data_IF_950746168060
#
_entry.id   IF_950746168060
#
_cell.length_a   1.000
_cell.length_b   1.000
_cell.length_c   1.000
_cell.angle_alpha   90.00
_cell.angle_beta   90.00
_cell.angle_gamma   90.00
#
_symmetry.space_group_name_H-M   'P 1'
#
loop_
_entity.id
_entity.type
_entity.pdbx_description
1 polymer ?
#
# COMPACT_ATOMS: atom_id res chain seq x y z
N UNK A 1 5.36 33.08 42.56
CA UNK A 1 4.13 32.05 41.58
C UNK A 1 4.22 33.01 40.14
N UNK A 2 3.94 33.75 40.33
CA UNK A 2 4.04 34.92 38.75
C UNK A 2 4.64 34.68 37.92
N UNK A 3 6.12 35.09 38.86
CA UNK A 3 7.34 35.13 38.50
C UNK A 3 8.52 34.25 37.87
N UNK A 4 8.02 33.48 38.56
CA UNK A 4 8.58 31.85 38.17
C UNK A 4 7.49 31.03 37.00
N UNK A 5 6.33 31.07 36.78
CA UNK A 5 5.58 30.85 35.59
C UNK A 5 6.43 31.73 34.20
N UNK A 6 6.35 33.07 34.87
CA UNK A 6 7.00 34.00 33.27
C UNK A 6 8.13 33.59 33.22
N UNK A 7 9.23 33.10 34.14
CA UNK A 7 10.18 32.59 33.13
C UNK A 7 10.19 31.20 32.77
N UNK A 8 9.60 30.79 33.43
CA UNK A 8 9.33 29.05 32.77
C UNK A 8 8.89 29.11 31.31
N UNK A 9 7.98 29.99 31.24
CA UNK A 9 6.72 30.39 29.85
C UNK A 9 8.17 30.99 28.68
N UNK A 10 9.03 31.81 29.20
CA UNK A 10 9.96 32.52 28.34
C UNK A 10 11.11 31.03 28.32
N UNK A 11 11.33 30.18 29.24
CA UNK A 11 12.42 29.46 28.63
C UNK A 11 11.94 28.05 28.12
N UNK A 12 10.34 27.99 27.85
CA UNK A 12 9.76 26.90 26.74
C UNK A 12 9.69 27.78 26.11
N UNK A 13 9.22 28.72 25.56
CA UNK A 13 8.53 29.37 23.95
C UNK A 13 9.75 29.37 23.24
N UNK A 14 11.24 29.39 22.94
CA UNK A 14 11.87 28.76 21.85
C UNK A 14 11.88 27.50 21.83
N UNK A 15 11.76 26.59 22.54
CA UNK A 15 11.88 25.35 22.54
C UNK A 15 10.48 24.91 21.81
N UNK A 16 9.43 25.37 21.85
CA UNK A 16 8.41 25.10 21.36
C UNK A 16 7.90 25.58 20.06
N UNK A 17 8.44 26.45 19.39
CA UNK A 17 8.82 27.65 18.58
C UNK A 17 10.17 26.41 17.37
N UNK A 18 10.79 25.90 18.08
CA UNK A 18 11.75 24.66 17.39
C UNK A 18 10.87 23.98 16.75
N UNK A 19 10.02 23.14 17.87
CA UNK A 19 9.61 22.01 18.05
C UNK A 19 8.41 22.32 16.64
N UNK A 20 7.25 23.51 16.95
CA UNK A 20 6.26 23.57 15.59
C UNK A 20 7.74 23.50 13.90
N UNK A 21 8.66 24.81 14.20
CA UNK A 21 9.49 24.48 12.95
C UNK A 21 9.76 23.37 12.17
N UNK A 22 10.35 22.86 13.26
CA UNK A 22 10.45 21.29 12.90
C UNK A 22 9.42 20.33 12.11
N UNK A 23 8.41 20.06 12.60
CA UNK A 23 7.11 19.95 12.46
C UNK A 23 6.71 20.28 11.20
N UNK A 24 6.46 21.62 11.09
CA UNK A 24 6.20 22.45 9.52
C UNK A 24 7.52 21.83 8.42
N UNK A 25 8.54 21.80 9.05
CA UNK A 25 9.77 21.65 7.70
C UNK A 25 9.44 20.15 7.14
N UNK A 26 9.78 19.35 8.40
CA UNK A 26 9.30 17.86 7.88
C UNK A 26 8.22 17.52 6.97
N UNK A 27 7.18 17.55 7.84
CA UNK A 27 5.95 18.09 6.67
C UNK A 27 5.88 18.47 5.23
N UNK A 28 6.52 19.18 5.11
CA UNK A 28 6.89 19.94 3.64
C UNK A 28 7.71 19.09 2.90
N UNK A 29 8.59 18.26 3.43
CA UNK A 29 9.17 17.25 2.59
C UNK A 29 8.22 15.98 1.13
N UNK A 30 7.99 16.27 0.17
CA UNK A 30 7.90 15.35 -0.62
C UNK A 30 7.59 13.94 -0.15
N UNK A 31 6.29 13.44 -0.19
CA UNK A 31 6.34 11.92 -0.48
C UNK A 31 5.42 11.27 -1.30
N UNK A 32 5.10 9.85 -1.03
CA UNK A 32 4.75 9.27 -1.90
C UNK A 32 3.26 9.60 -1.84
N UNK A 33 2.41 9.43 -0.04
CA UNK A 33 1.28 9.58 0.26
C UNK A 33 0.86 10.87 0.02
N UNK A 34 1.77 12.17 0.17
CA UNK A 34 1.10 13.64 -0.33
C UNK A 34 1.21 13.58 -1.66
N UNK A 35 1.66 12.73 -2.72
CA UNK A 35 1.96 12.86 -4.01
C UNK A 35 0.56 12.43 -4.31
N UNK A 36 0.24 10.95 -3.70
CA UNK A 36 -1.23 10.73 -4.60
C UNK A 36 -2.02 10.87 -3.92
N UNK A 37 -2.29 11.55 -2.78
CA UNK A 37 -3.46 12.52 -2.60
C UNK A 37 -3.63 13.64 -3.41
N UNK A 38 -2.58 14.03 -3.41
CA UNK A 38 -2.95 15.16 -4.34
C UNK A 38 -3.16 14.38 -5.59
N UNK A 39 -3.01 13.75 -6.23
CA UNK A 39 -3.39 13.26 -7.60
C UNK A 39 -4.76 12.50 -7.67
N UNK A 40 -5.44 12.03 -6.51
CA UNK A 40 -6.90 11.38 -6.78
C UNK A 40 -7.47 13.04 -6.29
N UNK A 41 -7.17 13.70 -5.63
CA UNK A 41 -7.79 15.01 -5.45
C UNK A 41 -8.34 15.90 -6.63
N UNK A 42 -7.41 15.90 -7.79
CA UNK A 42 -7.17 16.60 -8.93
C UNK A 42 -8.02 15.69 -9.75
N UNK A 43 -7.49 14.68 -9.94
CA UNK A 43 -7.87 13.45 -11.06
C UNK A 43 -8.76 11.87 -10.94
N UNK A 44 -9.36 12.14 -9.58
CA UNK A 44 -10.65 10.83 -9.38
C UNK A 44 -11.34 10.89 -10.06
N UNK A 45 -11.91 11.78 -10.75
CA UNK A 45 -13.17 11.44 -11.58
C UNK A 45 -13.02 10.84 -12.93
N UNK A 46 -11.32 10.71 -13.33
CA UNK A 46 -10.74 10.72 -14.61
C UNK A 46 -10.39 9.27 -14.59
N UNK A 47 -10.15 8.83 -13.40
CA UNK A 47 -9.26 7.04 -12.91
C UNK A 47 -10.70 6.21 -13.82
N UNK A 48 -10.36 5.37 -14.29
CA UNK A 48 -11.21 4.24 -14.79
C UNK A 48 -10.66 3.15 -14.38
N UNK A 49 -9.54 2.65 -13.81
CA UNK A 49 -9.45 1.61 -13.18
C UNK A 49 -8.32 1.91 -12.12
N UNK A 50 -8.90 1.61 -10.64
CA UNK A 50 -8.17 2.05 -9.62
C UNK A 50 -7.52 0.71 -9.44
N UNK A 51 -6.15 0.56 -8.63
CA UNK A 51 -5.05 0.04 -8.10
C UNK A 51 -5.04 0.06 -6.73
N UNK A 52 -5.54 -1.09 -5.71
CA UNK A 52 -5.19 -0.65 -4.05
C UNK A 52 -4.06 -2.07 -3.97
N UNK A 53 -3.70 -2.01 -2.51
CA UNK A 53 -3.56 -3.30 -1.80
C UNK A 53 -1.89 -2.84 -1.58
N UNK A 54 -1.29 -3.90 -1.23
CA UNK A 54 -0.01 -3.66 -0.60
C UNK A 54 1.19 -3.48 -1.61
N UNK A 55 2.53 -3.63 -1.42
CA UNK A 55 3.71 -3.94 -1.81
C UNK A 55 3.63 -4.32 -3.44
N UNK A 56 3.27 -5.82 -3.49
CA UNK A 56 2.74 -6.38 -4.21
C UNK A 56 2.49 -5.73 -5.40
N UNK A 57 1.44 -4.73 -4.99
CA UNK A 57 0.45 -4.12 -6.10
C UNK A 57 1.56 -2.72 -6.36
N UNK A 58 2.32 -2.63 -5.20
CA UNK A 58 2.78 -1.11 -5.52
C UNK A 58 4.36 -1.23 -6.18
N UNK A 59 4.80 -1.97 -6.11
CA UNK A 59 5.94 -2.86 -6.80
C UNK A 59 5.70 -3.35 -8.28
N UNK A 60 4.38 -4.09 -8.25
CA UNK A 60 3.91 -5.21 -9.11
C UNK A 60 3.30 -4.16 -10.64
N UNK A 61 2.36 -3.05 -10.19
CA UNK A 61 1.60 -2.35 -11.37
C UNK A 61 1.99 -1.39 -11.47
N UNK A 62 2.43 -1.30 -13.03
CA UNK A 62 2.28 -0.03 -13.50
C UNK A 62 1.36 0.30 -14.58
N UNK A 63 0.62 1.35 -14.03
CA UNK A 63 -0.43 1.86 -14.66
C UNK A 63 0.37 2.66 -16.24
N UNK A 64 1.48 3.17 -16.48
CA UNK A 64 2.02 3.43 -17.57
C UNK A 64 1.32 2.52 -18.76
N UNK A 65 1.39 1.07 -18.44
CA UNK A 65 0.72 -0.18 -19.63
C UNK A 65 -0.79 0.07 -19.75
N UNK A 66 -1.13 0.65 -19.06
CA UNK A 66 -2.95 0.69 -18.72
C UNK A 66 -3.95 1.73 -18.71
N UNK A 67 -4.21 2.06 -19.77
CA UNK A 67 -5.06 3.78 -20.20
C UNK A 67 -5.86 3.84 -18.76
N UNK A 68 -5.86 5.13 -18.44
CA UNK A 68 -6.61 6.10 -17.35
C UNK A 68 -6.88 4.71 -15.85
N UNK A 69 -5.80 4.56 -15.80
CA UNK A 69 -5.76 4.38 -14.53
C UNK A 69 -4.73 4.73 -13.14
N UNK A 70 -4.66 4.87 -11.64
CA UNK A 70 -4.14 4.70 -11.32
C UNK A 70 -3.78 3.53 -10.08
N UNK A 71 -2.36 3.92 -9.34
CA UNK A 71 -2.00 3.10 -8.89
C UNK A 71 -1.65 3.79 -7.30
N UNK A 72 -2.94 3.28 -6.52
CA UNK A 72 -3.02 4.37 -5.09
C UNK A 72 -2.46 2.81 -3.81
N UNK A 73 -1.55 1.69 -4.31
CA UNK A 73 -1.21 1.06 -3.36
C UNK A 73 0.02 1.62 -2.50
N UNK A 74 0.12 0.96 -1.52
CA UNK A 74 1.68 1.60 -0.72
C UNK A 74 2.05 0.17 -0.14
N UNK A 75 3.73 0.11 0.27
CA UNK A 75 4.20 -0.55 0.70
C UNK A 75 2.81 -0.90 2.57
N UNK A 76 3.18 -2.41 2.69
CA UNK A 76 2.06 -2.88 4.03
C UNK A 76 0.74 -2.18 3.48
N UNK A 77 0.01 -1.48 2.98
CA UNK A 77 -1.62 -1.28 2.67
C UNK A 77 -2.65 -2.70 3.08
N UNK A 78 -3.07 -2.18 4.11
CA UNK A 78 -4.15 -3.26 4.29
C UNK A 78 -5.77 -3.16 3.99
N UNK A 79 -6.69 -4.17 3.92
CA UNK A 79 -8.08 -3.73 2.83
C UNK A 79 -8.72 -2.26 4.09
N UNK A 80 -8.61 -2.13 5.13
CA UNK A 80 -8.96 -0.82 6.08
C UNK A 80 -8.51 0.10 5.00
N UNK A 81 -7.21 0.39 4.67
CA UNK A 81 -7.09 1.60 3.92
C UNK A 81 -7.42 1.45 2.42
N UNK A 82 -7.03 0.35 2.24
CA UNK A 82 -7.98 0.50 0.67
C UNK A 82 -9.61 1.00 0.74
N UNK A 83 -10.26 0.77 2.02
CA UNK A 83 -11.47 0.87 2.07
C UNK A 83 -11.78 2.43 2.54
N UNK A 84 -11.01 3.09 3.16
CA UNK A 84 -10.87 4.60 3.57
C UNK A 84 -10.45 5.23 2.52
N UNK A 85 -9.74 5.07 1.38
CA UNK A 85 -9.05 5.87 0.06
C UNK A 85 -10.58 5.34 -0.73
N UNK A 86 -11.32 4.43 -0.89
CA UNK A 86 -12.50 4.32 -1.60
C UNK A 86 -13.63 5.39 -1.03
N UNK A 87 -13.43 5.03 0.27
CA UNK A 87 -14.93 5.85 1.00
C UNK A 87 -14.54 7.35 0.87
N UNK A 88 -13.66 7.72 1.00
CA UNK A 88 -13.13 9.54 0.86
C UNK A 88 -12.96 10.07 -0.19
N UNK A 89 -13.03 9.29 -1.52
CA UNK A 89 -13.28 9.69 -2.79
C UNK A 89 -15.16 9.22 -3.34
N UNK A 90 -15.64 9.31 -2.88
CA UNK A 90 -16.71 8.15 -2.90
C UNK A 90 -17.70 8.90 -3.85
N UNK A 91 -17.84 10.04 -4.05
CA UNK A 91 -18.71 11.19 -4.49
C UNK A 91 -17.59 11.69 -6.45
N UNK A 92 -16.18 11.19 -6.20
CA UNK A 92 -15.32 11.48 -7.23
C UNK A 92 -14.98 10.22 -8.33
N UNK A 93 -15.96 9.38 -7.89
CA UNK A 93 -15.50 7.92 -8.78
C UNK A 93 -16.25 7.97 -9.94
N UNK A 94 -17.04 9.18 -10.90
CA UNK A 94 -17.42 9.14 -11.81
C UNK A 94 -17.23 8.02 -12.80
N UNK A 95 -15.91 7.66 -13.29
CA UNK A 95 -15.38 6.99 -14.91
C UNK A 95 -14.81 5.67 -13.89
N UNK A 96 -15.01 5.07 -12.79
CA UNK A 96 -14.41 4.17 -12.17
C UNK A 96 -14.97 3.33 -12.45
N UNK A 97 -14.36 2.60 -13.39
CA UNK A 97 -15.64 0.92 -13.86
C UNK A 97 -14.50 -0.47 -13.42
N UNK A 98 -13.22 -0.02 -12.57
CA UNK A 98 -13.01 -1.52 -12.14
C UNK A 98 -11.42 -1.10 -10.60
N UNK A 99 -12.11 -1.81 -9.98
CA UNK A 99 -11.51 -2.03 -8.52
C UNK A 99 -10.33 -2.97 -8.78
N UNK A 100 -9.04 -3.24 -8.73
CA UNK A 100 -7.95 -3.97 -8.47
C UNK A 100 -7.53 -4.35 -7.56
N UNK A 101 -7.49 -5.13 -6.46
CA UNK A 101 -7.11 -5.70 -5.36
C UNK A 101 -6.25 -7.05 -5.08
N UNK A 102 -5.10 -7.18 -4.58
CA UNK A 102 -4.49 -8.29 -4.14
C UNK A 102 -5.26 -8.60 -3.02
N UNK A 103 -5.27 -9.99 -3.36
CA UNK A 103 -5.42 -11.27 -2.24
C UNK A 103 -4.53 -12.34 -2.27
N UNK A 104 -3.36 -11.81 -1.31
CA UNK A 104 -2.49 -12.83 -1.50
C UNK A 104 -2.32 -13.77 -0.21
N UNK A 105 -1.41 -14.61 -0.07
CA UNK A 105 -1.01 -15.38 1.25
C UNK A 105 -0.92 -14.95 2.55
N UNK A 106 -0.64 -13.78 2.71
CA UNK A 106 -0.87 -12.93 3.68
C UNK A 106 -2.33 -12.11 4.37
N UNK A 107 -3.06 -11.73 2.61
CA UNK A 107 -3.99 -10.63 2.78
C UNK A 107 -5.14 -10.29 4.41
N UNK A 108 -5.31 -12.24 4.47
CA UNK A 108 -6.20 -11.81 5.55
C UNK A 108 -5.59 -11.92 6.71
N UNK A 109 -4.30 -12.11 7.24
CA UNK A 109 -3.88 -12.60 8.27
C UNK A 109 -3.33 -11.17 8.98
N UNK A 110 -2.68 -9.93 7.93
CA UNK A 110 -1.79 -9.25 8.59
C UNK A 110 -2.76 -7.46 8.63
N UNK A 111 -2.52 -6.67 9.46
CA UNK A 111 -2.93 -5.42 9.36
C UNK A 111 -1.74 -4.45 9.36
N UNK A 112 -1.58 -3.34 8.39
CA UNK A 112 -0.43 -2.34 8.74
C UNK A 112 -0.02 -2.20 9.93
N UNK A 113 -1.64 -1.35 10.90
CA UNK A 113 -1.21 -1.17 12.41
C UNK A 113 -0.61 -2.50 13.75
N UNK A 114 -0.71 -3.78 12.92
CA UNK A 114 -0.55 -4.55 14.19
C UNK A 114 1.30 -5.14 13.54
N UNK A 115 1.68 -4.65 12.47
CA UNK A 115 2.77 -4.87 11.38
C UNK A 115 4.40 -4.51 11.92
N UNK A 116 5.41 -4.54 12.10
CA UNK A 116 6.59 -3.94 12.00
C UNK A 116 6.31 -2.57 11.24
N UNK A 117 5.85 -2.41 10.39
CA UNK A 117 5.70 -1.80 9.94
C UNK A 117 4.49 -0.36 10.12
N UNK A 118 4.05 -0.49 11.31
CA UNK A 118 2.91 0.26 11.72
C UNK A 118 3.59 1.39 11.90
N UNK A 119 4.44 2.27 11.73
CA UNK A 119 4.78 3.49 11.55
C UNK A 119 4.58 4.17 10.59
N UNK A 120 4.36 3.59 9.59
CA UNK A 120 3.39 3.93 8.46
C UNK A 120 2.08 4.43 8.24
N UNK A 121 1.37 4.33 9.46
CA UNK A 121 -0.09 4.71 9.61
C UNK A 121 -0.35 6.59 9.25
N UNK A 122 0.70 6.89 10.49
CA UNK A 122 0.96 8.22 10.03
C UNK A 122 1.19 8.70 8.71
N UNK A 123 1.38 8.08 7.71
CA UNK A 123 1.31 9.02 6.19
C UNK A 123 -0.34 9.03 6.27
N UNK A 124 -0.90 8.23 6.48
CA UNK A 124 -2.29 8.36 5.89
C UNK A 124 -2.65 9.47 6.55
N UNK A 125 -2.78 9.70 8.19
CA UNK A 125 -3.30 10.54 8.88
C UNK A 125 -3.23 11.87 8.49
N UNK A 126 -1.48 11.75 8.02
CA UNK A 126 -0.55 13.60 7.95
C UNK A 126 -0.92 13.90 6.77
N UNK A 127 -0.51 13.09 5.77
CA UNK A 127 -0.24 13.19 4.15
C UNK A 127 -1.51 12.96 3.69
N UNK A 128 -2.74 11.93 3.57
CA UNK A 128 -3.46 11.37 2.83
C UNK A 128 -4.77 12.22 3.97
N UNK A 129 -5.12 12.46 4.86
CA UNK A 129 -6.14 12.54 5.61
C UNK A 129 -6.74 11.94 5.78
N UNK A 130 -6.59 10.49 6.16
CA UNK A 130 -7.29 9.44 6.73
C UNK A 130 -7.21 9.31 7.71
N UNK A 131 -8.21 8.88 9.00
CA UNK A 131 -7.51 8.98 10.34
C UNK A 131 -8.54 7.36 10.89
N UNK A 132 -7.84 6.61 10.45
CA UNK A 132 -8.64 5.03 11.20
C UNK A 132 -7.72 4.58 11.98
N UNK A 133 -6.34 5.53 12.62
CA UNK A 133 -5.96 5.13 13.75
C UNK A 133 -6.45 5.84 14.76
N UNK A 134 -6.26 5.21 16.15
CA UNK A 134 -6.91 5.86 17.48
C UNK A 134 -5.20 6.55 18.00
N UNK A 135 -4.66 6.76 17.44
CA UNK A 135 -2.97 6.63 17.76
C UNK A 135 -2.77 8.37 17.60
N UNK A 136 -2.54 8.78 18.87
CA UNK A 136 -2.57 10.41 19.46
C UNK A 136 -0.78 10.75 18.32
N UNK A 137 -0.01 9.89 18.85
CA UNK A 137 1.21 9.79 17.74
C UNK A 137 1.62 9.83 16.35
N UNK A 138 0.56 9.57 15.67
CA UNK A 138 0.47 9.68 14.12
C UNK A 138 -0.35 10.77 13.88
N UNK A 139 -0.65 11.71 14.57
CA UNK A 139 -1.06 13.31 14.24
C UNK A 139 0.44 13.99 13.58
N UNK A 140 1.60 13.18 14.21
CA UNK A 140 2.65 14.77 13.82
C UNK A 140 3.72 13.62 13.71
N UNK A 141 4.50 14.19 13.16
CA UNK A 141 6.09 13.43 12.41
C UNK A 141 7.06 13.37 12.99
N UNK A 142 7.21 14.92 14.39
CA UNK A 142 8.14 14.78 15.39
C UNK A 142 7.61 13.55 16.54
N UNK A 143 6.60 13.27 16.77
CA UNK A 143 6.65 12.20 17.95
C UNK A 143 6.38 10.52 17.26
N UNK A 144 5.94 10.80 15.83
CA UNK A 144 5.88 9.13 15.50
C UNK A 144 7.00 8.37 14.65
N UNK A 145 8.37 9.34 15.12
CA UNK A 145 9.52 9.30 14.41
C UNK A 145 10.58 8.53 15.54
N UNK A 146 11.69 8.69 15.19
CA UNK A 146 13.03 8.66 16.12
C UNK A 146 13.88 10.06 15.45
N UNK A 147 14.07 10.99 16.54
CA UNK A 147 14.83 12.39 16.53
C UNK A 147 15.90 12.22 15.18
N UNK A 148 16.78 11.27 15.16
CA UNK A 148 17.63 11.11 14.89
C UNK A 148 17.06 10.65 12.98
N UNK A 149 15.91 9.55 12.88
CA UNK A 149 15.36 9.60 11.39
C UNK A 149 14.86 10.82 10.79
N UNK A 150 13.85 11.64 11.70
CA UNK A 150 13.88 13.12 11.19
C UNK A 150 14.62 13.87 11.15
N UNK A 151 15.70 14.14 11.51
CA UNK A 151 16.70 15.01 11.43
C UNK A 151 17.99 14.55 10.28
N UNK A 152 18.29 13.20 9.57
CA UNK A 152 18.87 12.56 8.59
C UNK A 152 17.59 12.87 7.27
N UNK A 153 16.39 13.10 7.20
CA UNK A 153 15.34 13.02 6.53
C UNK A 153 15.88 15.27 6.25
N UNK A 154 15.36 15.96 6.78
CA UNK A 154 15.75 17.23 6.86
C UNK A 154 17.20 17.41 6.52
N UNK A 155 17.64 16.73 6.93
CA UNK A 155 19.33 17.15 6.16
C UNK A 155 19.61 16.42 4.56
N UNK A 156 18.58 15.21 4.49
CA UNK A 156 18.79 14.62 3.14
C UNK A 156 17.86 15.92 2.15
N UNK A 157 16.72 16.38 2.90
CA UNK A 157 16.28 17.21 1.70
C UNK A 157 16.51 18.53 1.17
N UNK A 158 16.68 19.23 2.41
CA UNK A 158 16.99 20.80 2.18
C UNK A 158 18.63 21.58 1.84
N UNK A 159 19.29 19.62 2.81
CA UNK A 159 20.93 20.37 2.49
C UNK A 159 21.55 19.57 1.12
N UNK A 160 21.00 18.21 0.93
CA UNK A 160 21.43 17.32 -0.24
C UNK A 160 20.49 17.40 -1.41
N UNK A 161 19.21 18.26 -1.35
CA UNK A 161 18.53 18.28 -2.42
C UNK A 161 17.92 16.71 -2.89
N UNK A 162 18.00 15.97 -2.01
CA UNK A 162 17.09 14.84 -1.78
C UNK A 162 15.57 14.41 -2.79
N UNK A 163 15.41 13.66 -3.07
CA UNK A 163 14.11 13.97 -3.80
C UNK A 163 13.01 12.06 -2.61
N UNK A 164 12.14 12.77 -1.66
CA UNK A 164 11.88 11.41 -1.14
C UNK A 164 10.67 10.76 -1.64
N UNK A 165 10.28 11.34 -3.02
CA UNK A 165 8.84 10.54 -3.95
C UNK A 165 9.99 9.42 -4.64
N UNK A 166 9.30 8.14 -4.66
CA UNK A 166 9.91 6.94 -5.17
C UNK A 166 8.69 6.15 -5.74
N UNK A 167 7.56 6.90 -6.16
CA UNK A 167 6.71 6.64 -7.03
C UNK A 167 6.66 7.26 -8.89
N UNK A 168 6.09 6.76 -9.50
CA UNK A 168 5.77 7.28 -10.92
C UNK A 168 4.85 8.37 -10.94
N UNK A 169 4.72 9.18 -11.66
CA UNK A 169 3.88 10.26 -12.21
C UNK A 169 2.18 9.42 -12.25
N UNK A 170 1.99 8.35 -11.81
CA UNK A 170 0.54 7.08 -11.60
C UNK A 170 0.98 6.37 -10.78
N UNK A 171 1.55 6.97 -9.51
CA UNK A 171 1.65 6.17 -8.47
C UNK A 171 2.51 4.22 -8.50
N UNK A 172 3.22 4.04 -9.23
CA UNK A 172 4.02 3.11 -9.48
C UNK A 172 5.32 2.87 -8.57
N UNK A 173 5.43 2.31 -7.77
CA UNK A 173 7.09 2.27 -7.20
C UNK A 173 7.80 1.73 -7.65
N UNK A 174 9.26 2.89 -8.15
CA UNK A 174 10.09 2.57 -9.16
C UNK A 174 11.39 2.01 -8.64
N UNK A 175 11.31 1.88 -7.62
CA UNK A 175 12.71 1.46 -6.65
C UNK A 175 13.36 -0.19 -6.80
N UNK A 176 12.46 -1.19 -7.06
CA UNK A 176 12.88 -2.40 -7.05
C UNK A 176 13.01 -2.83 -8.09
N UNK A 177 14.44 -2.40 -8.72
CA UNK A 177 15.39 -2.54 -10.00
C UNK A 177 15.65 -4.16 -10.03
N UNK A 178 16.00 -4.38 -11.68
CA UNK A 178 16.26 -5.61 -11.49
C UNK A 178 17.58 -6.63 -11.58
N UNK A 179 19.03 -4.86 -11.42
CA UNK A 179 19.76 -4.55 -11.60
C UNK A 179 20.52 -5.01 -9.68
N UNK A 180 19.39 -4.73 -9.13
CA UNK A 180 19.65 -5.05 -7.78
C UNK A 180 18.64 -6.06 -7.37
N UNK A 181 18.21 -6.83 -8.18
CA UNK A 181 17.61 -8.18 -7.50
C UNK A 181 18.67 -8.91 -6.53
N UNK A 182 17.44 -9.48 -5.15
CA UNK A 182 18.00 -10.32 -4.28
C UNK A 182 18.53 -11.97 -4.82
N UNK A 183 19.47 -12.44 -4.02
CA UNK A 183 18.50 -14.38 -3.94
C UNK A 183 16.92 -14.66 -3.60
N UNK A 184 17.04 -15.32 -5.03
CA UNK A 184 15.79 -15.63 -4.88
C UNK A 184 15.25 -17.01 -4.42
N UNK A 185 15.61 -18.20 -3.77
CA UNK A 185 16.33 -19.09 -3.04
C UNK A 185 15.60 -18.59 -1.21
N UNK A 186 16.98 -17.30 -0.58
CA UNK A 186 16.89 -16.93 0.33
C UNK A 186 15.81 -16.22 0.44
N UNK A 187 15.75 -15.02 0.09
CA UNK A 187 14.32 -13.91 0.22
C UNK A 187 13.31 -15.09 0.00
N UNK A 188 12.80 -16.13 -0.36
CA UNK A 188 12.29 -16.68 -0.80
C UNK A 188 11.27 -17.69 0.58
N UNK A 189 12.21 -18.14 1.47
CA UNK A 189 12.30 -18.48 2.72
C UNK A 189 12.20 -17.88 3.77
N UNK A 190 12.74 -16.93 3.69
CA UNK A 190 12.60 -15.35 4.63
C UNK A 190 11.26 -14.79 4.44
N UNK A 191 10.79 -14.80 3.36
CA UNK A 191 9.47 -14.15 2.45
C UNK A 191 8.06 -14.98 2.90
N UNK A 192 8.76 -15.98 2.77
CA UNK A 192 7.09 -17.07 3.61
C UNK A 192 6.82 -17.32 4.92
N UNK A 193 8.27 -17.63 5.56
CA UNK A 193 7.85 -17.47 7.15
C UNK A 193 7.46 -16.00 7.68
N UNK A 194 8.21 -15.10 6.95
CA UNK A 194 7.26 -13.58 7.40
C UNK A 194 5.86 -13.25 7.48
N UNK A 195 5.53 -13.78 6.58
CA UNK A 195 4.30 -13.71 5.75
C UNK A 195 3.14 -15.06 6.43
N UNK A 196 3.87 -15.94 6.54
CA UNK A 196 2.89 -17.11 7.65
C UNK A 196 2.54 -16.12 9.14
N UNK A 197 1.37 -16.73 8.93
CA UNK A 197 0.38 -15.88 10.10
C UNK A 197 0.96 -16.92 11.62
N UNK A 198 1.17 -16.17 12.93
CA UNK A 198 1.23 -16.93 13.55
C UNK A 198 -0.06 -17.22 14.57
N UNK A 199 -1.46 -16.47 14.56
CA UNK A 199 -2.74 -16.43 14.61
C UNK A 199 -3.34 -16.28 13.60
N UNK A 200 -5.22 -16.34 14.02
CA UNK A 200 -6.06 -15.82 12.81
C UNK A 200 -6.70 -14.64 13.40
N UNK A 201 -6.33 -13.92 14.30
CA UNK A 201 -6.77 -12.97 15.47
C UNK A 201 -7.50 -11.80 13.92
N UNK A 202 -6.61 -11.73 12.91
CA UNK A 202 -7.13 -10.65 11.76
C UNK A 202 -8.19 -11.15 10.88
N UNK A 203 -8.57 -11.89 10.58
CA UNK A 203 -9.03 -13.30 9.68
C UNK A 203 -10.30 -12.45 9.10
N UNK A 204 -11.21 -12.49 10.31
CA UNK A 204 -12.83 -12.56 9.88
C UNK A 204 -12.67 -11.13 9.58
N UNK A 205 -12.05 -10.04 10.15
CA UNK A 205 -12.25 -8.76 10.27
C UNK A 205 -11.76 -7.98 8.69
N UNK A 206 -10.71 -8.80 8.30
CA UNK A 206 -10.16 -8.35 6.80
C UNK A 206 -11.32 -8.93 6.12
N UNK A 207 -11.65 -10.12 6.39
CA UNK A 207 -12.60 -10.81 5.33
C UNK A 207 -13.95 -9.90 5.56
N UNK A 208 -14.13 -9.34 6.44
CA UNK A 208 -15.08 -8.16 6.06
C UNK A 208 -15.06 -7.27 5.74
N UNK A 209 -13.51 -6.25 6.04
CA UNK A 209 -13.67 -5.24 4.81
C UNK A 209 -13.47 -5.46 3.73
N UNK A 210 -12.94 -6.73 3.32
CA UNK A 210 -12.97 -6.86 1.59
C UNK A 210 -14.40 -6.84 1.49
N UNK A 211 -15.20 -7.73 2.15
CA UNK A 211 -16.80 -7.38 2.01
C UNK A 211 -17.25 -6.25 1.96
N UNK A 212 -17.11 -5.28 2.68
CA UNK A 212 -16.96 -4.10 3.05
C UNK A 212 -16.77 -3.16 0.96
N UNK A 213 -15.71 -3.34 0.97
CA UNK A 213 -15.28 -3.12 -0.61
C UNK A 213 -15.65 -3.52 -1.25
N UNK A 214 -16.59 -4.68 -1.70
CA UNK A 214 -17.54 -5.29 -2.35
C UNK A 214 -18.50 -4.91 -2.78
N UNK A 215 -19.29 -4.54 -1.81
CA UNK A 215 -20.32 -4.06 -1.15
C UNK A 215 -20.20 -2.47 -1.71
N UNK A 216 -19.65 -1.58 -1.44
CA UNK A 216 -18.96 -0.59 -1.77
C UNK A 216 -18.79 -0.60 -3.29
N UNK A 217 -18.56 -1.55 -4.43
CA UNK A 217 -18.17 -1.51 -5.40
C UNK A 217 -19.70 -1.81 -6.05
N UNK A 218 -19.98 -2.97 -5.73
CA UNK A 218 -21.33 -3.12 -6.21
C UNK A 218 -22.59 -1.91 -5.94
N UNK A 219 -22.60 -1.03 -5.73
CA UNK A 219 -23.53 -0.39 -4.80
C UNK A 219 -22.93 1.56 -5.70
N UNK A 220 -21.64 0.89 -6.42
CA UNK A 220 -21.18 1.83 -7.34
C UNK A 220 -21.17 1.39 -8.88
N UNK A 221 -21.89 0.28 -9.08
CA UNK A 221 -21.48 -0.40 -10.29
C UNK A 221 -20.46 -0.57 -10.76
N UNK A 222 -19.87 -1.05 -10.07
CA UNK A 222 -17.81 -1.14 -10.09
C UNK A 222 -17.55 -2.53 -10.20
N UNK A 223 -16.98 -3.09 -11.32
CA UNK A 223 -16.85 -4.78 -11.48
C UNK A 223 -15.18 -4.62 -10.34
N UNK A 224 -14.85 -5.60 -9.59
CA UNK A 224 -13.36 -6.45 -8.57
C UNK A 224 -13.08 -7.10 -9.30
N UNK A 225 -11.83 -6.59 -9.65
CA UNK A 225 -10.96 -7.78 -9.60
C UNK A 225 -9.90 -8.39 -8.51
N UNK A 226 -9.95 -8.96 -8.39
CA UNK A 226 -9.25 -9.88 -7.00
C UNK A 226 -8.33 -10.90 -7.85
N UNK A 227 -6.86 -10.78 -7.87
CA UNK A 227 -5.99 -11.33 -8.05
C UNK A 227 -4.74 -12.17 -6.80
N UNK A 228 -4.27 -13.29 -7.25
CA UNK A 228 -3.53 -13.51 -6.45
C UNK A 228 -2.05 -13.27 -7.40
N UNK A 229 -0.84 -12.49 -6.53
CA UNK A 229 -0.02 -11.74 -7.28
C UNK A 229 1.14 -12.90 -7.39
N UNK A 230 2.00 -12.69 -8.71
CA UNK A 230 3.13 -13.93 -9.13
C UNK A 230 3.86 -13.84 -8.31
N UNK A 231 4.64 -15.03 -7.86
CA UNK A 231 5.91 -15.15 -6.68
C UNK A 231 6.46 -15.99 -7.63
N UNK A 232 7.76 -16.16 -6.74
CA UNK A 232 9.27 -16.88 -7.36
C UNK A 232 8.78 -18.44 -6.53
N UNK A 233 9.10 -19.59 -7.43
CA UNK A 233 9.21 -20.97 -6.79
C UNK A 233 9.39 -21.26 -5.32
N UNK A 234 10.48 -20.39 -4.98
CA UNK A 234 10.83 -20.60 -3.75
C UNK A 234 10.27 -20.19 -2.61
N UNK A 235 8.99 -19.24 -3.09
CA UNK A 235 8.53 -18.19 -2.02
C UNK A 235 7.58 -19.62 -1.76
N UNK A 236 7.01 -20.02 -3.03
CA UNK A 236 5.61 -21.04 -3.01
C UNK A 236 6.06 -22.11 -2.32
N UNK A 237 7.03 -22.55 -2.55
CA UNK A 237 7.37 -23.95 -1.98
C UNK A 237 7.41 -24.26 -0.44
N UNK A 238 7.57 -22.69 0.06
CA UNK A 238 7.78 -22.93 1.62
C UNK A 238 6.47 -21.58 2.51
N UNK A 239 5.46 -22.37 1.54
CA UNK A 239 4.22 -21.33 1.81
C UNK A 239 3.40 -22.73 2.62
N UNK A 240 2.84 -22.42 3.56
CA UNK A 240 1.76 -23.40 4.38
C UNK A 240 0.73 -23.84 3.78
N UNK A 241 0.42 -24.91 3.36
CA UNK A 241 -0.70 -25.66 2.54
C UNK A 241 -1.83 -24.72 3.39
N UNK A 242 -2.61 -25.15 4.27
CA UNK A 242 -3.28 -24.58 5.23
C UNK A 242 -3.73 -23.35 4.71
N UNK A 243 -2.97 -22.33 5.26
CA UNK A 243 -2.88 -21.03 5.37
C UNK A 243 -3.32 -20.67 3.79
N UNK A 244 -2.84 -21.07 2.61
CA UNK A 244 -2.56 -20.97 1.44
C UNK A 244 -4.07 -21.50 0.74
N UNK A 245 -4.48 -22.91 1.53
CA UNK A 245 -5.69 -23.00 0.91
C UNK A 245 -6.97 -22.34 1.26
N UNK A 246 -6.68 -21.97 2.92
CA UNK A 246 -7.71 -21.18 3.33
C UNK A 246 -8.11 -19.89 2.54
N UNK A 247 -6.83 -18.87 1.90
CA UNK A 247 -6.82 -17.61 1.33
C UNK A 247 -7.65 -18.57 0.24
N UNK A 248 -7.20 -19.19 -0.42
CA UNK A 248 -7.37 -19.60 -1.94
C UNK A 248 -9.19 -19.36 -2.08
N UNK A 249 -9.46 -20.68 -1.20
CA UNK A 249 -10.75 -21.07 -1.07
C UNK A 249 -11.79 -20.06 -0.51
N UNK A 250 -11.35 -18.86 0.11
CA UNK A 250 -12.33 -17.68 0.86
C UNK A 250 -12.51 -17.11 -0.74
N UNK A 251 -11.31 -16.64 -1.39
CA UNK A 251 -11.52 -15.66 -2.87
C UNK A 251 -12.28 -16.37 -3.87
N UNK A 252 -12.49 -17.65 -4.06
CA UNK A 252 -13.13 -18.74 -4.61
C UNK A 252 -14.95 -18.59 -4.58
N UNK A 253 -14.84 -18.35 -3.19
CA UNK A 253 -16.17 -18.27 -2.08
C UNK A 253 -16.60 -16.61 -2.63
N UNK A 254 -16.00 -15.79 -3.00
CA UNK A 254 -16.37 -14.52 -2.77
C UNK A 254 -16.72 -14.24 -4.45
N UNK A 255 -15.96 -14.64 -5.13
CA UNK A 255 -16.16 -14.60 -6.38
C UNK A 255 -17.68 -15.46 -7.23
N UNK A 256 -17.95 -16.45 -6.26
CA UNK A 256 -19.06 -17.12 -6.87
C UNK A 256 -20.55 -16.72 -5.86
N UNK A 257 -20.12 -15.89 -4.94
CA UNK A 257 -21.20 -14.92 -4.71
C UNK A 257 -21.37 -13.99 -5.22
N UNK A 258 -20.47 -13.02 -5.54
CA UNK A 258 -20.60 -12.00 -5.93
C UNK A 258 -20.30 -11.85 -8.01
N UNK A 259 -21.41 -11.72 -8.90
CA UNK A 259 -21.29 -11.40 -9.31
C UNK A 259 -20.50 -10.12 -10.49
N UNK A 260 -20.23 -9.36 -9.64
CA UNK A 260 -19.11 -8.29 -9.91
C UNK A 260 -17.82 -8.50 -9.59
N UNK A 261 -17.25 -10.06 -8.91
CA UNK A 261 -16.42 -9.94 -8.47
C UNK A 261 -15.66 -11.16 -9.18
N UNK A 262 -14.25 -10.72 -9.73
CA UNK A 262 -13.57 -11.73 -10.92
C UNK A 262 -12.16 -12.24 -10.18
N UNK A 263 -12.01 -13.39 -10.32
CA UNK A 263 -10.71 -13.80 -9.46
C UNK A 263 -9.89 -14.35 -10.55
N UNK A 264 -8.58 -13.29 -10.60
CA UNK A 264 -7.32 -14.75 -11.27
C UNK A 264 -6.39 -15.04 -10.41
N UNK A 265 -6.02 -16.38 -10.01
CA UNK A 265 -4.68 -16.86 -9.63
C UNK A 265 -3.28 -16.37 -10.55
N UNK A 266 -2.42 -15.98 -10.24
CA UNK A 266 -1.73 -15.81 -10.74
C UNK A 266 -0.08 -16.05 -10.02
N UNK A 267 0.11 -17.01 -8.75
CA UNK A 267 0.51 -17.36 -7.58
C UNK A 267 1.78 -18.20 -8.61
N UNK A 268 1.74 -18.89 -9.39
CA UNK A 268 2.17 -19.75 -10.15
C UNK A 268 2.09 -19.74 -11.62
N UNK A 269 1.93 -18.23 -11.93
CA UNK A 269 2.05 -18.34 -13.50
C UNK A 269 3.28 -18.56 -14.47
N UNK A 270 3.14 -19.38 -15.43
CA UNK A 270 4.47 -20.17 -15.84
C UNK A 270 5.37 -18.40 -16.58
N UNK A 271 4.61 -17.81 -17.11
CA UNK A 271 4.78 -17.06 -18.08
C UNK A 271 6.11 -15.78 -17.14
N UNK A 272 6.22 -15.79 -15.61
CA UNK A 272 6.96 -15.27 -14.74
C UNK A 272 8.24 -16.33 -14.51
N UNK A 273 9.28 -15.53 -14.96
CA UNK A 273 10.67 -16.25 -14.85
C UNK A 273 11.73 -15.38 -13.56
N UNK A 274 12.68 -15.78 -13.41
CA UNK A 274 13.73 -15.28 -12.26
C UNK A 274 13.88 -13.81 -12.77
N UNK A 275 14.08 -13.55 -13.72
CA UNK A 275 14.60 -12.25 -14.32
C UNK A 275 13.38 -11.25 -14.36
N UNK A 276 11.89 -11.48 -13.52
CA UNK A 276 10.90 -10.54 -13.37
C UNK A 276 10.74 -10.18 -11.99
N UNK A 277 11.62 -10.69 -11.18
CA UNK A 277 11.40 -10.74 -9.69
C UNK A 277 12.88 -9.70 -9.11
N UNK A 278 12.35 -8.90 -8.10
CA UNK A 278 13.55 -8.34 -7.05
C UNK A 278 13.83 -9.04 -6.30
N UNK A 279 12.92 -9.36 -5.66
CA UNK A 279 12.50 -11.15 -4.93
C UNK A 279 11.85 -12.06 -4.58
N UNK A 280 12.19 -13.05 -4.25
CA UNK A 280 11.10 -13.73 -4.38
C UNK A 280 9.30 -13.95 -4.41
N UNK A 281 9.44 -12.90 -3.61
CA UNK A 281 7.66 -12.58 -3.77
C UNK A 281 7.18 -10.79 -3.82
N UNK A 282 8.00 -10.26 -4.43
CA UNK A 282 8.46 -8.94 -5.71
C UNK A 282 8.74 -8.64 -6.42
N UNK A 283 7.75 -8.23 -7.80
CA UNK A 283 7.86 -8.55 -8.79
C UNK A 283 9.16 -6.64 -8.90
N UNK A 284 10.40 -7.20 -10.18
CA UNK A 284 10.72 -5.69 -10.27
C UNK A 284 10.24 -5.03 -11.50
N UNK A 285 11.14 -3.92 -12.14
CA UNK A 285 9.71 -3.32 -13.05
C UNK A 285 9.56 -3.93 -14.66
N UNK A 286 10.71 -4.76 -14.48
CA UNK A 286 10.59 -6.03 -15.92
C UNK A 286 9.09 -6.47 -15.61
N UNK A 287 9.42 -6.95 -14.38
CA UNK A 287 7.70 -8.19 -14.05
C UNK A 287 6.89 -7.31 -14.08
N UNK A 288 7.05 -6.35 -13.50
CA UNK A 288 6.10 -4.67 -13.24
C UNK A 288 4.87 -4.54 -14.16
N UNK A 289 5.89 -4.58 -15.73
CA UNK A 289 5.56 -4.00 -16.94
C UNK A 289 4.90 -5.68 -17.54
N UNK A 290 5.01 -6.52 -17.15
CA UNK A 290 4.51 -7.77 -17.87
C UNK A 290 3.54 -8.08 -16.97
N UNK A 291 3.36 -7.92 -15.29
CA UNK A 291 2.20 -7.66 -15.45
C UNK A 291 0.75 -7.14 -15.45
N UNK A 292 1.32 -5.63 -15.49
CA UNK A 292 0.56 -4.81 -16.13
C UNK A 292 -0.16 -5.14 -17.21
N UNK A 293 0.59 -5.46 -18.46
CA UNK A 293 0.46 -5.88 -19.75
C UNK A 293 -0.92 -7.09 -19.68
N UNK A 294 -0.19 -7.60 -18.71
CA UNK A 294 -1.39 -9.08 -18.94
C UNK A 294 -2.71 -8.94 -17.88
N UNK A 295 -2.54 -7.72 -17.01
CA UNK A 295 -3.79 -7.38 -15.96
C UNK A 295 -4.53 -6.44 -17.83
N UNK A 296 -3.86 -6.00 -18.22
CA UNK A 296 -4.82 -4.86 -19.39
C UNK A 296 -5.55 -6.09 -19.92
N UNK A 297 -4.97 -7.23 -20.53
CA UNK A 297 -5.58 -8.10 -20.89
C UNK A 297 -7.04 -8.81 -20.42
N UNK A 298 -6.67 -8.91 -18.93
CA UNK A 298 -7.72 -9.54 -18.36
C UNK A 298 -8.67 -8.41 -17.94
N UNK A 299 -8.40 -7.25 -17.84
CA UNK A 299 -9.56 -6.23 -17.79
C UNK A 299 -10.24 -6.46 -19.06
N UNK A 300 -10.05 -7.02 -20.20
CA UNK A 300 -10.56 -6.38 -21.25
C UNK A 300 -11.51 -7.35 -21.98
N UNK A 301 -11.25 -8.45 -21.14
CA UNK A 301 -12.43 -9.86 -21.08
C UNK A 301 -13.38 -9.75 -20.04
N UNK A 302 -13.78 -8.88 -19.39
CA UNK A 302 -14.99 -8.53 -18.87
C UNK A 302 -15.32 -8.02 -18.85
#
# INVERSE_FOLDING_TARGET
MKKFIKYIAIFILPVMLLAVLFEVLIRRIPNDYGYKKSYLDHHAKEVSILFLGSSHVYYGINPKYIKSSFNASYISQSFDYDLEILKKYSNQWTHLKYIVIPVDYFSFYGRLENSPEAWRAKNYRIYYDINTDHKIFNSTEMLSNKLDINLSRLLNHYVRGKNDISCSNLGWGSNYKAINHKDLVKSGATAAARHTAKDNLQYLTNLHLLDEIIAFAEHKHIKIILFTSPAYKSYVSHLSKNQLNTTLSTIKKLNTLHSTVKYFNLLQDSSFHPQDFYDADHLNEIGAKKLSLKMNVLLGKI
#
